data_IF_649506161288
#
_entry.id   IF_649506161288
#
_cell.length_a   1.000
_cell.length_b   1.000
_cell.length_c   1.000
_cell.angle_alpha   90.00
_cell.angle_beta   90.00
_cell.angle_gamma   90.00
#
_symmetry.space_group_name_H-M   'P 1'
#
loop_
_entity.id
_entity.type
_entity.pdbx_description
1 polymer ?
#
# COMPACT_ATOMS: atom_id res chain seq x y z
N UNK A 1 -31.04 41.77 -3.26
CA UNK A 1 -30.40 42.73 -4.27
C UNK A 1 -30.24 41.77 -5.44
N UNK A 2 -30.40 42.39 -7.08
CA UNK A 2 -30.50 41.57 -8.07
C UNK A 2 -28.58 40.96 -8.19
N UNK A 3 -28.42 40.11 -8.60
CA UNK A 3 -27.15 39.86 -9.02
C UNK A 3 -26.31 40.04 -10.56
N UNK A 4 -25.52 40.28 -10.59
CA UNK A 4 -25.00 41.04 -11.67
C UNK A 4 -23.71 40.34 -12.21
N UNK A 5 -23.49 39.35 -13.55
CA UNK A 5 -22.75 38.85 -14.30
C UNK A 5 -21.73 40.08 -14.48
N UNK A 6 -20.64 40.29 -14.49
CA UNK A 6 -19.55 40.92 -15.48
C UNK A 6 -18.18 40.08 -16.13
N UNK A 7 -18.11 40.62 -17.35
CA UNK A 7 -16.73 40.60 -17.77
C UNK A 7 -15.60 42.14 -17.97
N UNK A 8 -14.57 42.24 -17.63
CA UNK A 8 -13.72 43.28 -17.61
C UNK A 8 -12.44 43.08 -17.68
N UNK A 9 -11.32 43.91 -17.83
CA UNK A 9 -9.77 43.76 -17.56
C UNK A 9 -9.38 44.52 -16.60
N UNK A 10 -8.75 44.07 -16.04
CA UNK A 10 -7.89 44.85 -15.00
C UNK A 10 -6.90 45.79 -15.49
N UNK A 11 -5.53 46.68 -14.77
CA UNK A 11 -4.64 47.54 -15.02
C UNK A 11 -4.16 46.97 -15.89
N UNK A 12 -3.84 45.33 -15.73
CA UNK A 12 -2.86 44.78 -16.58
C UNK A 12 -3.51 43.99 -17.87
N UNK A 13 -4.04 44.49 -18.25
CA UNK A 13 -5.21 44.01 -19.21
C UNK A 13 -5.52 42.77 -19.55
N UNK A 14 -5.59 41.64 -18.42
CA UNK A 14 -6.55 40.57 -18.16
C UNK A 14 -7.71 40.36 -18.33
N UNK A 15 -8.35 39.87 -18.59
CA UNK A 15 -9.82 39.14 -18.95
C UNK A 15 -10.04 38.73 -17.88
N UNK A 16 -11.23 39.57 -16.70
CA UNK A 16 -11.92 38.94 -15.72
C UNK A 16 -13.45 38.91 -15.47
N UNK A 17 -13.68 38.03 -15.02
CA UNK A 17 -14.99 37.27 -15.20
C UNK A 17 -15.90 36.74 -13.36
N UNK A 18 -16.78 37.44 -13.65
CA UNK A 18 -17.62 37.39 -12.24
C UNK A 18 -18.47 37.45 -11.81
N UNK A 19 -19.27 37.70 -10.78
CA UNK A 19 -20.82 37.67 -10.05
C UNK A 19 -21.14 38.87 -9.06
N UNK A 20 -21.16 40.05 -8.70
CA UNK A 20 -21.33 40.56 -8.08
C UNK A 20 -23.11 41.08 -7.66
N UNK A 21 -22.89 41.40 -6.55
CA UNK A 21 -24.68 42.10 -6.18
C UNK A 21 -24.92 43.73 -6.06
N UNK A 22 -25.43 44.33 -6.71
CA UNK A 22 -25.96 45.86 -6.55
C UNK A 22 -27.11 45.72 -7.03
N UNK A 23 -27.45 46.97 -6.14
CA UNK A 23 -29.19 47.86 -6.81
C UNK A 23 -29.17 47.78 -8.42
N UNK A 24 -28.48 48.74 -8.98
CA UNK A 24 -28.69 48.10 -10.60
C UNK A 24 -26.93 48.15 -11.38
N UNK A 25 -26.50 48.20 -12.24
CA UNK A 25 -25.66 47.90 -13.35
C UNK A 25 -24.68 48.98 -13.19
N UNK A 26 -25.10 50.19 -12.79
CA UNK A 26 -24.31 51.27 -12.77
C UNK A 26 -24.01 51.48 -11.07
N UNK A 27 -24.34 50.86 -10.48
CA UNK A 27 -23.56 50.42 -8.67
C UNK A 27 -22.65 49.58 -9.07
N UNK A 28 -22.81 48.34 -9.69
CA UNK A 28 -21.79 47.04 -10.09
C UNK A 28 -20.79 47.95 -10.93
N UNK A 29 -20.80 48.51 -11.67
CA UNK A 29 -19.87 49.56 -12.28
C UNK A 29 -18.66 50.28 -11.95
N UNK A 30 -19.55 51.02 -11.06
CA UNK A 30 -18.69 52.16 -10.17
C UNK A 30 -17.82 51.09 -9.06
N UNK A 31 -18.36 50.40 -8.66
CA UNK A 31 -17.44 49.03 -7.65
C UNK A 31 -16.27 48.52 -8.57
N UNK A 32 -16.78 48.07 -9.50
CA UNK A 32 -15.61 47.44 -10.49
C UNK A 32 -14.74 48.28 -11.01
N UNK A 33 -15.00 50.19 -11.17
CA UNK A 33 -13.57 51.13 -10.92
C UNK A 33 -13.10 51.19 -9.71
N UNK A 34 -13.90 50.83 -8.88
CA UNK A 34 -13.23 51.09 -7.54
C UNK A 34 -12.08 50.13 -7.21
N UNK A 35 -12.29 48.89 -7.74
CA UNK A 35 -11.51 47.54 -7.74
C UNK A 35 -10.45 47.72 -8.85
N UNK A 36 -10.49 48.53 -9.51
CA UNK A 36 -9.33 48.76 -10.98
C UNK A 36 -9.45 47.95 -12.38
N UNK A 37 -11.17 47.32 -12.19
CA UNK A 37 -11.56 46.80 -12.95
C UNK A 37 -12.15 47.15 -14.39
N UNK A 38 -11.63 47.71 -15.58
CA UNK A 38 -12.66 48.60 -16.39
C UNK A 38 -13.81 47.23 -17.32
N UNK A 39 -14.89 47.22 -16.52
CA UNK A 39 -15.60 46.42 -17.14
C UNK A 39 -16.44 46.52 -18.91
N UNK A 40 -16.00 45.53 -19.43
CA UNK A 40 -16.50 45.53 -20.55
C UNK A 40 -17.87 44.91 -21.25
N UNK A 41 -18.79 44.19 -19.96
CA UNK A 41 -20.10 43.72 -20.53
C UNK A 41 -20.62 43.33 -18.59
N UNK A 42 -21.71 44.02 -18.31
CA UNK A 42 -22.84 43.70 -17.29
C UNK A 42 -23.75 43.18 -17.57
N UNK A 43 -24.66 42.34 -17.07
CA UNK A 43 -25.85 41.63 -17.88
C UNK A 43 -26.19 41.20 -16.23
N UNK A 44 -27.61 41.21 -16.28
CA UNK A 44 -28.01 40.91 -15.04
C UNK A 44 -28.48 38.90 -15.13
N UNK A 45 -27.67 38.68 -13.76
CA UNK A 45 -28.01 36.98 -13.91
C UNK A 45 -28.63 36.25 -12.66
N UNK A 46 -29.70 35.45 -12.94
CA UNK A 46 -30.16 34.63 -11.77
C UNK A 46 -29.45 33.68 -10.91
N UNK A 47 -28.10 33.47 -11.47
CA UNK A 47 -26.72 32.63 -11.08
C UNK A 47 -26.35 33.48 -9.43
N UNK A 48 -26.63 33.71 -8.37
CA UNK A 48 -25.59 33.30 -6.92
C UNK A 48 -24.25 33.53 -7.22
N UNK A 49 -23.54 34.49 -6.79
CA UNK A 49 -22.27 34.38 -6.83
C UNK A 49 -21.66 33.37 -5.99
N UNK A 50 -21.11 32.25 -7.24
CA UNK A 50 -20.06 31.25 -6.65
C UNK A 50 -19.24 31.75 -6.34
N UNK A 51 -18.72 32.20 -4.88
CA UNK A 51 -17.64 32.39 -4.69
C UNK A 51 -16.34 31.80 -5.57
N UNK A 52 -15.45 32.88 -5.93
CA UNK A 52 -14.34 32.01 -6.76
C UNK A 52 -13.29 31.66 -5.78
N UNK A 53 -14.20 30.27 -5.07
CA UNK A 53 -13.21 29.48 -4.26
C UNK A 53 -13.08 28.14 -5.49
N UNK A 54 -12.28 27.71 -5.86
CA UNK A 54 -11.77 26.15 -6.09
C UNK A 54 -13.33 25.33 -5.86
N UNK A 55 -13.86 25.45 -6.50
CA UNK A 55 -15.19 24.32 -7.03
C UNK A 55 -15.18 23.43 -7.80
N UNK A 56 -13.76 22.96 -7.65
CA UNK A 56 -13.41 21.70 -8.11
C UNK A 56 -14.64 20.60 -7.89
N UNK A 57 -15.52 19.79 -9.02
CA UNK A 57 -16.60 19.10 -8.90
C UNK A 57 -16.02 18.11 -8.39
N UNK A 58 -16.99 17.49 -6.90
CA UNK A 58 -16.49 16.55 -6.02
C UNK A 58 -16.30 15.54 -6.66
N UNK A 59 -16.91 15.22 -7.97
CA UNK A 59 -17.04 14.31 -8.85
C UNK A 59 -15.26 14.39 -9.14
N UNK A 60 -14.46 15.05 -9.88
CA UNK A 60 -13.37 15.29 -10.27
C UNK A 60 -12.08 15.17 -8.71
N UNK A 61 -12.58 15.33 -7.65
CA UNK A 61 -11.52 14.92 -6.96
C UNK A 61 -12.06 13.28 -6.29
N UNK A 62 -13.03 12.52 -6.71
CA UNK A 62 -13.28 11.34 -6.92
C UNK A 62 -12.53 10.70 -7.81
N UNK A 63 -12.38 10.99 -9.34
CA UNK A 63 -11.72 10.53 -9.92
C UNK A 63 -10.39 11.24 -10.38
N UNK A 64 -9.81 11.85 -9.78
CA UNK A 64 -8.33 12.37 -9.54
C UNK A 64 -7.74 11.37 -9.20
N UNK A 65 -6.39 10.61 -9.72
CA UNK A 65 -5.52 9.01 -9.60
C UNK A 65 -4.87 9.86 -8.03
N UNK A 66 -4.53 9.61 -7.27
CA UNK A 66 -3.86 9.38 -5.77
C UNK A 66 -2.82 9.35 -6.45
N UNK A 67 -1.59 10.45 -5.56
CA UNK A 67 -0.01 10.25 -5.71
C UNK A 67 0.04 9.25 -5.25
N UNK A 68 1.43 8.38 -6.26
CA UNK A 68 1.95 7.34 -5.73
C UNK A 68 3.20 7.20 -5.28
N UNK A 69 3.77 6.01 -5.06
CA UNK A 69 4.94 5.87 -4.30
C UNK A 69 5.53 6.10 -5.65
N UNK A 70 5.28 5.67 -6.65
CA UNK A 70 6.08 5.94 -8.15
C UNK A 70 6.62 7.10 -8.75
N UNK A 71 5.34 8.32 -7.88
CA UNK A 71 5.96 9.42 -8.65
C UNK A 71 6.58 10.53 -7.25
N UNK A 72 6.61 9.42 -6.31
CA UNK A 72 7.69 10.25 -5.62
C UNK A 72 8.86 9.74 -5.07
N UNK A 73 9.09 8.62 -5.90
CA UNK A 73 10.38 8.07 -6.25
C UNK A 73 11.19 8.63 -7.28
N UNK A 74 10.53 8.81 -8.84
CA UNK A 74 10.74 9.52 -9.48
C UNK A 74 11.33 11.11 -9.20
N UNK A 75 10.39 11.89 -8.81
CA UNK A 75 10.34 13.55 -8.25
C UNK A 75 12.12 13.15 -7.53
N UNK A 76 12.33 11.88 -6.62
CA UNK A 76 13.37 12.21 -5.58
C UNK A 76 14.44 11.87 -6.79
N UNK A 77 14.70 10.98 -7.98
CA UNK A 77 15.50 10.80 -8.51
C UNK A 77 15.94 12.05 -9.39
N UNK A 78 14.82 12.40 -9.81
CA UNK A 78 15.34 14.06 -10.92
C UNK A 78 15.80 15.34 -10.00
N UNK A 79 14.75 15.01 -8.52
CA UNK A 79 15.61 16.50 -8.03
C UNK A 79 17.02 16.22 -7.53
N UNK A 80 17.52 15.16 -7.46
CA UNK A 80 18.80 14.65 -7.13
C UNK A 80 19.60 14.94 -8.43
N UNK A 81 19.00 14.61 -9.14
CA UNK A 81 19.78 14.48 -10.72
C UNK A 81 20.42 16.92 -10.93
N UNK A 82 18.87 17.52 -10.72
CA UNK A 82 19.06 18.56 -10.78
C UNK A 82 20.10 19.27 -9.83
N UNK A 83 19.84 18.68 -8.73
CA UNK A 83 20.57 19.24 -7.60
C UNK A 83 22.04 19.13 -8.07
N UNK A 84 22.50 17.98 -8.21
CA UNK A 84 23.57 17.36 -8.95
C UNK A 84 24.26 18.31 -9.87
N UNK A 85 23.48 18.76 -10.93
CA UNK A 85 23.64 19.62 -12.02
C UNK A 85 23.97 21.37 -11.60
N UNK A 86 24.13 21.20 -10.19
CA UNK A 86 23.96 22.93 -9.31
C UNK A 86 22.95 23.54 -9.76
N UNK A 87 22.08 23.42 -9.72
CA UNK A 87 20.45 23.76 -11.01
C UNK A 87 20.06 23.92 -8.94
N UNK A 88 19.26 25.43 -8.66
CA UNK A 88 18.79 25.97 -7.63
C UNK A 88 17.52 25.25 -7.26
N UNK A 89 16.93 24.78 -6.12
CA UNK A 89 16.06 24.13 -6.32
C UNK A 89 14.81 24.53 -6.46
N UNK A 90 14.70 25.94 -6.26
CA UNK A 90 13.39 26.45 -6.50
C UNK A 90 13.34 26.06 -8.26
N UNK A 91 14.20 26.39 -9.11
CA UNK A 91 14.02 26.32 -10.36
C UNK A 91 13.83 24.89 -10.90
N UNK A 92 14.39 24.01 -9.68
CA UNK A 92 14.34 22.56 -10.34
C UNK A 92 12.72 22.09 -9.52
N UNK A 93 12.38 22.50 -8.46
CA UNK A 93 10.82 22.21 -8.72
C UNK A 93 9.73 22.79 -9.44
N UNK A 94 10.21 24.28 -9.84
CA UNK A 94 9.21 24.97 -11.34
C UNK A 94 9.31 23.81 -12.09
N UNK A 95 10.75 23.47 -12.72
CA UNK A 95 10.70 22.32 -14.11
C UNK A 95 9.64 21.10 -13.62
N UNK A 96 10.35 20.88 -12.43
CA UNK A 96 9.08 19.27 -12.14
C UNK A 96 7.96 19.40 -11.68
N UNK A 97 7.03 20.42 -11.44
CA UNK A 97 5.63 20.76 -11.46
C UNK A 97 5.26 21.09 -12.36
N UNK A 98 5.92 21.68 -13.61
CA UNK A 98 5.51 21.33 -15.17
C UNK A 98 5.62 20.65 -16.25
N UNK A 99 6.76 19.07 -15.63
CA UNK A 99 6.58 17.89 -15.62
C UNK A 99 6.05 16.97 -15.77
N UNK A 100 5.26 17.12 -14.51
CA UNK A 100 4.16 16.23 -13.38
C UNK A 100 3.05 15.73 -14.47
N UNK A 101 3.44 14.55 -14.52
CA UNK A 101 2.53 13.46 -15.34
C UNK A 101 1.01 13.45 -14.26
N UNK A 102 1.32 13.48 -13.02
CA UNK A 102 -0.02 13.39 -11.96
C UNK A 102 -0.14 14.42 -11.83
N UNK A 103 -1.58 15.26 -12.10
CA UNK A 103 -1.54 16.56 -11.93
C UNK A 103 -2.55 17.03 -10.00
N UNK A 104 -2.40 15.77 -9.55
CA UNK A 104 -2.45 16.03 -8.03
C UNK A 104 -0.80 16.17 -7.14
N UNK A 105 -0.42 15.27 -8.27
CA UNK A 105 1.40 15.58 -7.71
C UNK A 105 1.81 17.18 -8.14
N UNK A 106 1.55 17.28 -9.17
CA UNK A 106 1.68 18.47 -9.59
C UNK A 106 1.45 19.66 -8.55
N UNK A 107 0.41 20.18 -8.09
CA UNK A 107 -0.35 20.89 -6.80
C UNK A 107 0.68 20.33 -5.72
N UNK A 108 0.74 19.62 -5.83
CA UNK A 108 1.75 19.08 -4.67
C UNK A 108 2.75 19.72 -4.54
N UNK A 109 4.01 19.46 -5.46
CA UNK A 109 5.10 20.55 -5.63
C UNK A 109 5.32 21.58 -5.45
N UNK A 110 3.78 22.60 -6.36
CA UNK A 110 3.38 23.38 -6.26
C UNK A 110 3.06 24.06 -4.76
N UNK A 111 2.50 23.21 -4.28
CA UNK A 111 2.47 24.14 -2.69
C UNK A 111 3.94 23.72 -2.15
N UNK A 112 4.86 22.99 -2.53
CA UNK A 112 6.18 22.92 -1.76
C UNK A 112 6.74 24.33 -1.93
N UNK A 113 6.74 24.92 -3.39
CA UNK A 113 7.54 25.69 -4.20
C UNK A 113 7.27 27.76 -3.37
N UNK A 114 5.72 27.49 -3.37
CA UNK A 114 5.04 28.75 -2.87
C UNK A 114 5.48 28.65 -1.27
N UNK A 115 5.60 27.51 -0.61
CA UNK A 115 5.97 27.59 0.85
C UNK A 115 7.32 28.00 1.22
N UNK A 116 8.31 27.39 -0.04
CA UNK A 116 9.92 27.72 -0.20
C UNK A 116 10.43 28.89 -0.52
N UNK A 117 9.23 29.86 -1.18
CA UNK A 117 9.07 31.11 -1.72
C UNK A 117 9.29 32.06 -0.43
N UNK A 118 8.13 31.32 0.28
CA UNK A 118 7.72 32.47 1.31
C UNK A 118 9.08 32.25 2.87
N UNK A 119 9.59 31.53 2.46
CA UNK A 119 10.93 31.02 3.40
C UNK A 119 10.86 30.18 4.26
N UNK A 120 9.92 28.90 4.28
CA UNK A 120 10.04 27.97 4.88
C UNK A 120 10.95 26.54 4.15
N UNK A 121 11.10 25.92 5.75
CA UNK A 121 12.14 24.58 5.77
C UNK A 121 11.55 23.83 3.68
N UNK A 122 11.75 23.16 3.42
CA UNK A 122 11.52 22.17 2.63
C UNK A 122 10.73 20.94 3.17
N UNK A 123 11.34 20.50 4.41
CA UNK A 123 11.04 19.53 5.31
C UNK A 123 9.55 19.83 5.65
N UNK A 124 9.58 20.81 6.15
CA UNK A 124 8.71 21.55 6.91
C UNK A 124 7.25 21.68 5.62
N UNK A 125 7.57 22.11 4.69
CA UNK A 125 6.54 22.37 3.54
C UNK A 125 5.98 20.55 3.21
N UNK A 126 6.89 19.98 3.17
CA UNK A 126 6.37 18.39 2.44
C UNK A 126 5.41 18.04 3.86
N UNK A 127 6.13 18.15 4.96
CA UNK A 127 5.07 17.39 6.06
C UNK A 127 3.59 18.45 6.04
N UNK A 128 2.83 19.01 5.29
CA UNK A 128 1.91 19.10 4.94
C UNK A 128 0.82 18.10 4.05
N UNK A 129 1.64 17.35 3.64
CA UNK A 129 1.54 16.24 3.00
C UNK A 129 1.80 15.11 3.34
N UNK A 130 1.16 14.62 4.67
CA UNK A 130 1.61 13.27 4.78
C UNK A 130 1.19 12.35 4.40
N UNK A 131 0.00 12.04 3.61
CA UNK A 131 -0.28 11.29 2.40
C UNK A 131 0.68 10.58 1.41
N UNK A 132 1.53 11.63 0.81
CA UNK A 132 2.50 12.17 0.12
C UNK A 132 4.26 11.56 0.92
N UNK A 133 4.23 12.24 1.58
CA UNK A 133 5.82 11.77 1.96
C UNK A 133 5.22 11.00 3.72
N UNK A 134 6.30 10.51 3.66
CA UNK A 134 6.60 9.44 4.47
C UNK A 134 7.32 10.41 6.13
N UNK A 135 7.39 9.90 7.21
CA UNK A 135 7.98 10.11 8.39
C UNK A 135 9.32 10.18 8.05
N UNK A 136 9.89 8.89 7.38
CA UNK A 136 11.17 8.71 7.33
C UNK A 136 11.86 9.84 5.98
N UNK A 137 10.83 10.08 5.26
CA UNK A 137 11.24 10.79 3.77
C UNK A 137 11.82 12.12 4.42
N UNK A 138 10.67 12.53 5.16
CA UNK A 138 10.52 14.09 6.19
C UNK A 138 11.68 14.13 7.06
N UNK A 139 12.36 13.10 7.90
CA UNK A 139 13.67 13.04 8.86
C UNK A 139 14.75 13.21 7.79
N UNK A 140 14.84 12.44 6.94
CA UNK A 140 16.12 12.44 5.57
C UNK A 140 16.03 14.01 5.05
N UNK A 141 15.06 14.54 4.82
CA UNK A 141 15.10 15.47 3.81
C UNK A 141 15.28 16.73 4.92
N UNK A 142 15.04 16.52 6.47
CA UNK A 142 15.37 17.81 7.35
C UNK A 142 16.92 17.78 7.50
N UNK A 143 17.68 16.35 7.25
CA UNK A 143 18.67 16.31 8.05
C UNK A 143 19.54 16.60 6.86
N UNK A 144 19.14 16.41 5.57
CA UNK A 144 19.85 17.05 4.61
C UNK A 144 19.97 18.65 4.42
N UNK A 145 18.40 19.18 4.72
CA UNK A 145 18.32 20.70 4.78
C UNK A 145 19.38 21.21 5.80
N UNK A 146 19.42 20.62 6.52
CA UNK A 146 20.47 21.26 8.20
C UNK A 146 21.71 21.22 7.88
N UNK A 147 22.15 20.20 7.00
CA UNK A 147 23.68 19.76 6.39
C UNK A 147 24.04 20.07 5.17
N UNK A 148 23.34 20.90 4.46
CA UNK A 148 23.21 21.32 3.04
C UNK A 148 23.15 20.13 2.25
N UNK A 149 23.64 19.19 2.30
CA UNK A 149 23.46 17.59 1.67
C UNK A 149 21.97 17.12 1.28
N UNK A 150 21.39 17.32 0.45
CA UNK A 150 20.06 17.56 -0.05
C UNK A 150 20.27 16.40 -1.26
N UNK A 151 21.03 17.07 -2.07
CA UNK A 151 21.46 15.74 -3.20
C UNK A 151 21.44 14.60 -2.72
N UNK A 152 22.84 14.35 -2.01
CA UNK A 152 22.93 13.15 -1.25
C UNK A 152 22.02 12.30 -0.91
N UNK A 153 21.02 13.13 -0.32
CA UNK A 153 19.43 12.36 0.79
C UNK A 153 18.51 12.16 -0.35
N UNK A 154 18.36 12.81 -0.93
CA UNK A 154 17.71 12.28 -2.38
C UNK A 154 17.87 11.54 -3.48
N UNK A 155 19.44 11.18 -3.51
CA UNK A 155 19.92 9.61 -4.29
C UNK A 155 19.69 9.14 -2.94
N UNK A 156 19.94 8.51 -1.92
CA UNK A 156 19.73 7.91 -0.90
C UNK A 156 18.01 7.45 -0.51
N UNK A 157 17.02 8.32 -0.66
CA UNK A 157 15.45 8.09 -0.59
C UNK A 157 15.37 7.27 -2.21
N UNK A 158 15.65 7.86 -3.30
CA UNK A 158 15.42 7.15 -4.25
C UNK A 158 16.15 5.43 -3.96
N UNK A 159 17.10 5.50 -3.70
CA UNK A 159 17.79 4.12 -3.71
C UNK A 159 16.89 3.16 -2.83
N UNK A 160 16.46 3.72 -1.87
CA UNK A 160 15.77 3.08 -0.58
C UNK A 160 13.91 2.82 -1.04
N UNK A 161 13.46 3.76 -1.49
CA UNK A 161 12.16 3.51 -2.57
C UNK A 161 12.32 2.30 -3.47
N UNK A 162 13.09 2.28 -4.03
CA UNK A 162 13.20 1.49 -5.17
C UNK A 162 13.55 0.06 -4.77
N UNK A 163 13.99 -0.13 -3.77
CA UNK A 163 14.37 -1.25 -2.43
C UNK A 163 13.48 -2.05 -2.28
N UNK A 164 12.24 -1.12 -1.37
CA UNK A 164 10.90 -1.23 -0.98
C UNK A 164 10.10 -1.61 -2.04
N UNK A 165 10.18 -1.08 -2.95
CA UNK A 165 8.88 -1.22 -4.16
C UNK A 165 9.75 -2.58 -4.68
N UNK A 166 10.81 -3.01 -5.20
CA UNK A 166 11.26 -3.81 -6.15
C UNK A 166 10.80 -5.41 -4.83
N UNK A 167 11.44 -5.10 -3.66
CA UNK A 167 11.28 -6.15 -2.37
C UNK A 167 9.59 -6.42 -2.65
N UNK A 168 8.90 -5.36 -2.34
CA UNK A 168 7.06 -5.66 -2.21
C UNK A 168 6.56 -6.50 -3.64
N UNK A 169 7.35 -5.94 -4.71
CA UNK A 169 7.03 -6.93 -6.05
C UNK A 169 7.73 -8.39 -6.51
N UNK A 170 8.51 -8.69 -6.11
CA UNK A 170 9.39 -10.06 -6.08
C UNK A 170 8.49 -11.05 -4.81
N UNK A 171 7.56 -10.27 -4.02
CA UNK A 171 6.82 -11.41 -2.94
C UNK A 171 5.62 -11.45 -3.52
N UNK A 172 4.80 -10.37 -4.32
CA UNK A 172 3.64 -10.29 -5.09
C UNK A 172 3.57 -11.30 -6.23
N UNK A 173 5.06 -11.13 -7.12
CA UNK A 173 4.87 -11.94 -8.25
C UNK A 173 4.86 -13.45 -7.71
N UNK A 174 6.03 -13.81 -6.80
CA UNK A 174 6.03 -15.03 -6.16
C UNK A 174 4.72 -15.94 -5.94
N UNK A 175 3.58 -14.87 -4.99
CA UNK A 175 2.45 -15.38 -4.72
C UNK A 175 1.63 -15.39 -5.97
N UNK A 176 1.65 -14.96 -6.98
CA UNK A 176 0.76 -14.41 -8.00
C UNK A 176 0.25 -16.51 -8.78
N UNK A 177 1.21 -16.76 -8.99
CA UNK A 177 0.86 -18.20 -9.64
C UNK A 177 0.50 -18.84 -8.62
N UNK A 178 0.75 -19.62 -7.25
CA UNK A 178 -0.04 -20.52 -6.55
C UNK A 178 -1.37 -19.73 -5.96
N UNK A 179 -1.65 -18.05 -5.98
CA UNK A 179 -3.47 -17.65 -5.99
C UNK A 179 -4.24 -17.84 -7.02
N UNK A 180 -3.89 -17.78 -8.53
CA UNK A 180 -4.05 -18.05 -9.31
C UNK A 180 -4.87 -19.45 -9.14
N UNK A 181 -3.72 -20.56 -9.14
CA UNK A 181 -4.18 -21.63 -8.97
C UNK A 181 -4.85 -22.66 -7.96
N UNK A 182 -5.06 -21.71 -6.86
CA UNK A 182 -6.05 -21.79 -5.77
C UNK A 182 -7.51 -21.53 -6.01
N UNK A 183 -7.22 -20.21 -6.51
CA UNK A 183 -8.75 -19.80 -7.05
C UNK A 183 -9.45 -20.81 -7.71
N UNK A 184 -8.24 -20.90 -9.27
CA UNK A 184 -9.16 -21.62 -10.03
C UNK A 184 -9.71 -23.82 -10.26
N UNK A 185 -8.85 -23.79 -8.87
CA UNK A 185 -9.23 -25.06 -8.11
C UNK A 185 -10.81 -24.62 -7.40
N UNK A 186 -10.41 -23.50 -6.74
CA UNK A 186 -12.17 -23.28 -5.97
C UNK A 186 -13.16 -22.91 -6.91
N UNK A 187 -12.81 -22.31 -8.16
CA UNK A 187 -13.56 -22.48 -8.98
C UNK A 187 -14.14 -24.00 -9.54
N UNK A 188 -13.58 -24.19 -9.89
CA UNK A 188 -13.59 -25.68 -10.45
C UNK A 188 -14.60 -26.57 -9.38
N UNK A 189 -14.07 -26.59 -7.91
CA UNK A 189 -14.24 -27.41 -7.09
C UNK A 189 -16.35 -26.58 -7.17
N UNK A 190 -16.61 -25.47 -6.79
CA UNK A 190 -17.78 -24.66 -6.83
C UNK A 190 -18.51 -24.92 -8.30
N UNK A 191 -18.22 -25.03 -9.24
CA UNK A 191 -18.75 -25.90 -10.58
C UNK A 191 -19.04 -26.88 -10.69
N UNK A 192 -18.10 -27.97 -10.22
CA UNK A 192 -18.43 -29.43 -9.96
C UNK A 192 -19.43 -29.56 -8.68
N UNK A 193 -19.31 -28.82 -7.89
CA UNK A 193 -20.34 -28.84 -6.64
C UNK A 193 -21.54 -28.50 -7.15
N UNK A 194 -22.18 -27.68 -7.61
CA UNK A 194 -23.61 -27.01 -8.03
C UNK A 194 -23.97 -27.78 -8.97
N UNK A 195 -23.44 -27.83 -9.79
CA UNK A 195 -23.94 -28.32 -11.36
C UNK A 195 -23.85 -30.03 -11.79
N UNK A 196 -22.37 -30.21 -11.49
CA UNK A 196 -22.34 -31.41 -12.07
C UNK A 196 -22.76 -32.83 -10.80
N UNK A 197 -22.64 -32.78 -9.62
CA UNK A 197 -23.11 -33.92 -8.27
C UNK A 197 -24.52 -33.70 -8.61
N UNK A 198 -25.47 -32.82 -8.60
CA UNK A 198 -26.57 -32.24 -8.86
C UNK A 198 -27.49 -33.42 -9.55
N UNK A 199 -26.45 -32.99 -10.62
CA UNK A 199 -26.94 -33.38 -12.40
C UNK A 199 -26.87 -35.18 -12.54
N UNK A 200 -25.63 -36.06 -11.84
CA UNK A 200 -25.28 -37.12 -11.31
C UNK A 200 -26.37 -38.01 -10.34
N UNK A 201 -27.09 -36.76 -9.35
CA UNK A 201 -28.41 -37.44 -8.17
C UNK A 201 -29.47 -37.54 -8.73
N UNK A 202 -29.67 -36.72 -9.83
CA UNK A 202 -31.10 -36.92 -10.78
C UNK A 202 -31.29 -38.09 -11.29
N UNK A 203 -29.78 -38.50 -11.87
CA UNK A 203 -29.55 -39.64 -12.52
C UNK A 203 -29.73 -40.92 -11.82
N UNK A 204 -29.27 -41.07 -10.33
CA UNK A 204 -29.06 -42.39 -9.59
C UNK A 204 -30.29 -41.88 -9.01
N UNK A 205 -31.12 -41.37 -8.82
CA UNK A 205 -32.55 -41.73 -7.94
C UNK A 205 -33.40 -42.43 -9.24
N UNK A 206 -33.66 -42.13 -10.27
CA UNK A 206 -34.25 -43.20 -11.05
C UNK A 206 -33.73 -44.36 -11.11
N UNK A 207 -32.58 -44.96 -10.23
CA UNK A 207 -32.40 -46.82 -10.06
C UNK A 207 -32.61 -46.70 -8.72
N UNK A 208 -33.25 -46.64 -7.71
CA UNK A 208 -33.48 -46.93 -6.19
C UNK A 208 -32.34 -48.06 -5.84
N UNK A 209 -31.37 -47.62 -6.19
CA UNK A 209 -30.20 -48.18 -5.83
C UNK A 209 -29.27 -47.45 -4.40
N UNK A 210 -29.72 -48.12 -3.49
CA UNK A 210 -28.12 -47.50 -2.60
C UNK A 210 -27.02 -47.13 -3.28
N UNK A 211 -26.98 -45.99 -2.57
CA UNK A 211 -25.66 -45.14 -2.69
C UNK A 211 -24.35 -45.52 -2.07
N UNK A 212 -22.86 -45.45 -2.25
CA UNK A 212 -22.02 -45.70 -1.62
C UNK A 212 -22.00 -44.28 -0.81
N UNK A 213 -20.85 -44.88 0.27
CA UNK A 213 -20.99 -43.45 1.24
C UNK A 213 -20.50 -42.40 0.99
N UNK A 214 -19.37 -42.70 -0.05
CA UNK A 214 -18.51 -41.53 -0.66
C UNK A 214 -19.77 -40.77 -1.46
N UNK A 215 -20.54 -41.23 -2.14
CA UNK A 215 -21.58 -40.50 -2.94
C UNK A 215 -22.63 -39.63 -2.26
N UNK A 216 -23.08 -39.92 -1.25
CA UNK A 216 -23.72 -39.77 -0.32
C UNK A 216 -23.38 -38.59 0.56
N UNK A 217 -21.87 -38.49 0.81
CA UNK A 217 -21.31 -37.49 1.29
C UNK A 217 -20.88 -36.07 0.16
N UNK A 218 -21.01 -36.33 -0.65
CA UNK A 218 -20.58 -35.53 -1.82
C UNK A 218 -22.16 -35.08 -2.30
N UNK A 219 -23.07 -36.11 -2.50
CA UNK A 219 -24.36 -35.01 -2.24
C UNK A 219 -24.98 -34.35 -1.25
N UNK A 220 -25.02 -34.89 0.01
CA UNK A 220 -25.13 -34.19 1.20
C UNK A 220 -24.52 -32.86 1.26
N UNK A 221 -23.25 -32.72 0.77
CA UNK A 221 -22.15 -31.63 0.85
C UNK A 221 -22.75 -30.40 -0.79
N UNK A 222 -23.02 -31.10 -1.77
CA UNK A 222 -23.48 -30.55 -2.96
C UNK A 222 -24.91 -29.78 -2.59
N UNK A 223 -25.73 -30.66 -2.32
CA UNK A 223 -27.36 -29.93 -1.51
C UNK A 223 -27.47 -29.04 -0.43
N UNK A 224 -26.25 -29.07 0.42
CA UNK A 224 -25.91 -28.11 1.67
C UNK A 224 -25.28 -27.08 0.94
N UNK A 225 -25.03 -27.07 -0.45
CA UNK A 225 -23.99 -25.99 -1.22
C UNK A 225 -25.16 -25.67 -1.94
N UNK A 226 -26.22 -25.80 -2.56
CA UNK A 226 -26.86 -25.02 -3.50
C UNK A 226 -27.91 -24.47 -2.69
N UNK A 227 -28.38 -25.22 -1.81
CA UNK A 227 -29.49 -24.47 -0.46
C UNK A 227 -29.18 -23.54 -0.01
N UNK A 228 -28.41 -23.65 0.70
CA UNK A 228 -27.42 -22.73 1.23
C UNK A 228 -26.77 -21.24 0.92
N UNK A 229 -26.39 -21.66 -0.39
CA UNK A 229 -25.11 -20.52 -1.07
C UNK A 229 -25.42 -18.94 -0.90
N UNK A 230 -26.70 -18.52 -0.64
CA UNK A 230 -26.86 -17.27 -0.49
C UNK A 230 -26.65 -16.97 1.20
N UNK A 231 -26.66 -17.86 1.87
CA UNK A 231 -26.40 -17.72 3.37
C UNK A 231 -25.12 -17.63 3.70
N UNK A 232 -24.13 -18.87 2.80
CA UNK A 232 -23.07 -18.58 2.79
C UNK A 232 -22.42 -17.44 2.34
N UNK A 233 -22.51 -16.90 1.03
CA UNK A 233 -22.06 -15.51 0.48
C UNK A 233 -22.36 -14.69 1.91
N UNK A 234 -23.32 -14.61 2.17
CA UNK A 234 -23.78 -13.62 3.14
C UNK A 234 -23.24 -13.70 4.34
N UNK A 235 -22.59 -14.18 4.60
CA UNK A 235 -22.01 -14.94 6.03
C UNK A 235 -20.30 -14.48 5.37
N UNK A 236 -19.75 -15.31 4.59
CA UNK A 236 -18.27 -14.70 4.13
C UNK A 236 -18.52 -13.31 3.69
N UNK A 237 -19.28 -12.68 2.97
CA UNK A 237 -19.26 -10.91 3.29
C UNK A 237 -19.09 -10.49 4.31
N UNK A 238 -20.62 -10.80 5.57
CA UNK A 238 -20.44 -10.46 6.57
C UNK A 238 -19.26 -10.53 7.56
N UNK A 239 -18.34 -11.91 7.31
CA UNK A 239 -17.26 -11.92 7.97
C UNK A 239 -15.51 -11.30 7.69
N UNK A 240 -15.77 -11.00 5.83
CA UNK A 240 -14.65 -10.44 5.30
C UNK A 240 -14.57 -8.82 5.91
N UNK A 241 -16.07 -7.91 6.02
CA UNK A 241 -16.24 -6.80 6.66
C UNK A 241 -16.10 -6.42 7.71
N UNK A 242 -16.24 -7.94 8.77
CA UNK A 242 -16.00 -7.85 10.38
C UNK A 242 -14.73 -8.20 10.74
N UNK A 243 -13.84 -8.81 9.67
CA UNK A 243 -12.66 -8.89 9.55
C UNK A 243 -11.96 -7.50 9.04
N UNK A 244 -12.29 -7.12 8.56
CA UNK A 244 -11.09 -5.70 7.99
C UNK A 244 -11.60 -5.00 8.68
N UNK A 245 -12.58 -4.48 9.39
CA UNK A 245 -13.00 -3.44 10.42
C UNK A 245 -12.02 -4.16 12.07
N UNK A 246 -12.14 -5.36 12.30
CA UNK A 246 -11.33 -6.13 13.29
C UNK A 246 -9.69 -5.29 13.09
N UNK A 247 -9.14 -5.82 11.70
CA UNK A 247 -7.74 -5.70 11.67
C UNK A 247 -7.47 -3.97 11.44
N UNK A 248 -8.69 -2.96 11.09
CA UNK A 248 -8.07 -1.57 11.30
C UNK A 248 -8.28 -0.99 12.77
N UNK A 249 -9.18 -1.82 13.91
CA UNK A 249 -8.32 -1.39 14.77
C UNK A 249 -6.99 -1.46 15.36
N UNK A 250 -6.65 -0.84 16.54
CA UNK A 250 -5.00 -0.48 16.85
C UNK A 250 -4.95 -2.46 17.15
N UNK A 251 -5.70 -2.94 18.08
CA UNK A 251 -5.15 -4.14 18.58
C UNK A 251 -5.27 -5.00 17.66
N UNK A 252 -6.42 -5.31 17.13
CA UNK A 252 -6.89 -5.98 15.99
C UNK A 252 -5.38 -5.95 14.71
N UNK A 253 -4.99 -5.07 14.59
CA UNK A 253 -3.74 -4.91 13.64
C UNK A 253 -2.79 -5.58 14.56
N UNK A 254 -2.43 -5.37 15.44
CA UNK A 254 -1.19 -6.13 16.26
C UNK A 254 -1.26 -7.13 16.31
N UNK A 255 -2.59 -7.84 16.60
CA UNK A 255 -2.62 -9.22 16.60
C UNK A 255 -2.52 -10.27 15.25
N UNK A 256 -3.37 -9.71 14.15
CA UNK A 256 -3.06 -9.61 12.90
C UNK A 256 -1.82 -9.80 12.47
N UNK A 257 -0.82 -8.97 12.56
CA UNK A 257 0.47 -8.64 12.38
C UNK A 257 1.51 -9.44 12.80
N UNK A 258 1.23 -9.74 14.11
CA UNK A 258 1.87 -10.73 14.77
C UNK A 258 1.49 -12.41 14.31
N UNK A 259 0.10 -12.66 14.19
CA UNK A 259 -0.23 -14.12 13.69
C UNK A 259 0.29 -14.23 12.23
N UNK A 260 0.42 -13.31 11.01
CA UNK A 260 1.37 -13.25 10.22
C UNK A 260 2.70 -14.32 10.20
N UNK A 261 3.55 -13.75 11.23
CA UNK A 261 4.89 -13.85 11.53
C UNK A 261 4.80 -15.13 11.97
N UNK A 262 3.68 -16.11 12.51
CA UNK A 262 4.15 -17.03 13.04
C UNK A 262 3.40 -18.09 12.04
N UNK A 263 2.67 -17.94 10.91
CA UNK A 263 2.66 -18.50 9.55
C UNK A 263 3.51 -19.31 9.10
N UNK A 264 3.39 -20.63 8.81
CA UNK A 264 4.54 -21.79 8.03
C UNK A 264 4.64 -20.90 7.14
N UNK A 265 6.00 -21.07 6.46
CA UNK A 265 6.60 -20.49 4.61
C UNK A 265 5.93 -19.08 5.19
N UNK A 266 5.17 -18.65 5.06
CA UNK A 266 4.55 -16.58 4.73
C UNK A 266 5.40 -16.14 5.86
N UNK A 267 5.43 -16.64 7.28
CA UNK A 267 5.53 -15.50 8.41
C UNK A 267 6.95 -15.43 8.32
N UNK A 268 8.03 -16.66 7.83
CA UNK A 268 9.59 -16.40 7.94
C UNK A 268 9.76 -15.54 6.61
N UNK A 269 9.03 -15.62 5.15
CA UNK A 269 9.68 -14.06 4.82
C UNK A 269 8.87 -12.89 4.94
N UNK A 270 8.02 -12.71 5.78
CA UNK A 270 7.12 -11.57 6.43
C UNK A 270 8.30 -10.73 7.13
N UNK A 271 8.95 -11.59 8.12
CA UNK A 271 9.88 -11.70 8.90
C UNK A 271 10.91 -10.91 8.23
N UNK A 272 11.65 -11.91 7.30
CA UNK A 272 12.91 -11.20 7.08
C UNK A 272 12.82 -10.14 5.83
N UNK A 273 11.43 -9.65 5.42
CA UNK A 273 11.57 -8.71 4.31
C UNK A 273 11.20 -7.17 5.18
N UNK A 274 10.69 -8.09 6.47
CA UNK A 274 10.46 -6.36 7.24
C UNK A 274 11.49 -5.96 7.99
N UNK A 275 12.63 -7.02 8.39
CA UNK A 275 13.87 -6.81 8.94
C UNK A 275 15.01 -5.89 8.04
N UNK A 276 14.76 -6.34 7.08
CA UNK A 276 15.08 -6.45 5.79
C UNK A 276 15.09 -4.88 5.86
N UNK A 277 14.17 -4.39 5.70
CA UNK A 277 13.39 -2.79 5.51
C UNK A 277 13.81 -1.92 6.95
N UNK A 278 13.99 -2.71 8.04
CA UNK A 278 14.22 -1.63 9.06
C UNK A 278 16.16 -1.91 9.30
N UNK A 279 16.44 -2.52 8.62
CA UNK A 279 17.91 -2.20 8.73
C UNK A 279 18.84 -1.54 7.85
N UNK A 280 17.97 -1.54 6.10
CA UNK A 280 18.29 -0.55 5.67
C UNK A 280 17.99 0.52 5.90
N UNK A 281 16.64 0.62 6.55
CA UNK A 281 15.82 2.13 7.04
C UNK A 281 16.88 3.43 8.29
N UNK A 282 17.44 1.89 8.94
CA UNK A 282 18.18 2.50 10.10
C UNK A 282 19.61 2.92 9.79
N UNK A 283 20.31 1.71 8.79
CA UNK A 283 21.64 2.01 8.58
C UNK A 283 21.40 3.62 7.28
N UNK A 284 20.65 3.49 6.20
CA UNK A 284 20.74 5.05 5.87
C UNK A 284 20.73 6.39 7.23
N UNK A 285 19.47 6.04 7.95
CA UNK A 285 19.35 7.16 8.54
C UNK A 285 20.76 7.59 9.53
N UNK A 286 21.75 6.02 10.21
CA UNK A 286 22.59 6.45 10.69
C UNK A 286 24.06 6.77 9.59
N UNK A 287 24.13 6.57 8.45
CA UNK A 287 24.78 7.37 7.10
C UNK A 287 24.30 8.51 6.89
N UNK A 288 23.28 9.21 7.59
CA UNK A 288 22.96 10.56 7.04
C UNK A 288 23.23 11.27 7.99
N UNK A 289 23.48 11.17 9.61
CA UNK A 289 23.75 11.67 10.14
C UNK A 289 22.67 11.88 11.25
N UNK A 290 21.88 11.07 11.56
CA UNK A 290 20.21 10.95 12.08
C UNK A 290 21.04 10.44 13.64
N UNK A 291 20.43 11.16 15.03
CA UNK A 291 21.05 10.46 15.84
C UNK A 291 19.90 8.98 16.38
N UNK A 292 20.68 8.44 16.86
CA UNK A 292 20.24 6.71 17.17
C UNK A 292 18.83 6.71 17.50
N UNK A 293 18.67 7.34 18.46
CA UNK A 293 17.20 7.37 19.13
C UNK A 293 16.28 7.69 18.01
N UNK A 294 16.17 9.21 17.29
CA UNK A 294 15.62 9.80 16.32
C UNK A 294 15.67 8.55 15.16
N UNK A 295 16.48 7.84 14.57
CA UNK A 295 16.34 6.56 13.72
C UNK A 295 15.44 5.93 13.93
N UNK A 296 15.63 5.31 15.18
CA UNK A 296 14.86 4.28 15.86
C UNK A 296 13.41 4.23 15.69
N UNK A 297 13.07 5.94 16.25
CA UNK A 297 11.91 6.32 16.01
C UNK A 297 10.97 6.51 14.54
N UNK A 298 12.10 7.27 13.52
CA UNK A 298 11.73 7.24 12.14
C UNK A 298 11.53 5.69 11.97
N UNK A 299 12.41 5.00 11.95
CA UNK A 299 12.39 3.24 11.35
C UNK A 299 10.96 2.85 12.24
N UNK A 300 11.23 3.05 12.94
CA UNK A 300 9.55 1.95 13.93
C UNK A 300 8.37 2.65 12.68
N UNK A 301 7.81 3.52 12.42
CA UNK A 301 7.07 4.44 11.59
C UNK A 301 7.37 3.81 9.87
N UNK A 302 8.30 2.96 9.93
CA UNK A 302 8.64 2.32 8.38
C UNK A 302 8.04 1.14 8.12
N UNK A 303 8.50 0.27 9.41
CA UNK A 303 8.40 -1.37 9.48
C UNK A 303 6.76 -1.38 9.35
N UNK A 304 6.22 -2.29 8.09
CA UNK A 304 5.05 -2.56 7.76
C UNK A 304 4.16 -3.50 8.98
N UNK A 305 4.75 -3.81 9.79
CA UNK A 305 3.99 -4.79 11.06
C UNK A 305 4.24 -3.85 12.16
N UNK A 306 2.87 -3.79 12.78
CA UNK A 306 2.61 -3.43 13.80
C UNK A 306 3.64 -3.86 15.21
N UNK A 307 3.62 -5.08 15.40
CA UNK A 307 3.99 -6.01 16.55
C UNK A 307 5.70 -5.89 16.34
N UNK A 308 6.72 -5.69 15.21
CA UNK A 308 7.90 -5.45 14.97
C UNK A 308 7.80 -3.97 15.49
N UNK A 309 7.02 -3.36 14.78
CA UNK A 309 7.69 -1.91 14.89
C UNK A 309 7.21 -1.51 16.43
N UNK A 310 6.41 -2.25 17.30
CA UNK A 310 6.36 -1.91 18.79
C UNK A 310 7.39 -2.48 19.56
N UNK A 311 8.61 -3.49 18.63
CA UNK A 311 9.37 -4.20 19.35
C UNK A 311 10.81 -2.88 19.29
N UNK A 312 10.88 -2.17 18.07
CA UNK A 312 11.89 -1.50 17.85
C UNK A 312 11.48 -0.16 18.45
N UNK A 313 10.32 0.36 18.60
CA UNK A 313 9.69 1.42 20.30
C UNK A 313 10.05 1.04 21.24
N UNK A 314 10.14 -0.04 21.42
CA UNK A 314 10.61 -0.86 22.82
C UNK A 314 12.28 -0.64 22.96
N UNK A 315 12.84 -0.77 21.74
CA UNK A 315 14.28 -0.58 21.61
C UNK A 315 14.82 0.73 21.88
N UNK A 316 14.02 1.33 21.03
CA UNK A 316 14.36 3.29 21.30
C UNK A 316 14.15 3.95 22.36
N UNK A 317 13.35 3.41 23.56
CA UNK A 317 12.81 3.42 24.47
C UNK A 317 14.12 3.21 25.65
N UNK A 318 14.53 1.76 25.62
CA UNK A 318 16.24 1.38 25.78
C UNK A 318 16.99 2.32 26.07
N UNK A 319 17.45 2.47 24.64
CA UNK A 319 18.36 3.66 24.23
C UNK A 319 18.36 4.68 24.44
N UNK A 320 17.33 5.75 24.23
CA UNK A 320 17.07 6.82 25.64
C UNK A 320 17.48 6.82 26.92
N UNK A 321 17.49 5.92 27.75
CA UNK A 321 17.79 5.74 28.77
C UNK A 321 18.81 5.15 29.10
N UNK A 322 19.70 5.21 28.28
CA UNK A 322 21.55 4.84 28.17
C UNK A 322 21.68 3.05 27.89
N UNK A 323 20.77 2.30 27.43
CA UNK A 323 21.04 0.86 27.54
C UNK A 323 22.02 1.46 25.93
N UNK A 324 22.55 -0.26 26.01
CA UNK A 324 23.32 -0.73 25.03
C UNK A 324 21.96 -0.90 23.85
N UNK A 325 22.53 -0.89 22.28
CA UNK A 325 21.44 -1.30 20.92
C UNK A 325 21.55 -2.74 21.34
N UNK A 326 22.65 -3.55 21.28
CA UNK A 326 22.65 -4.90 21.73
C UNK A 326 21.45 -5.23 22.77
N UNK A 327 21.80 -5.07 23.99
CA UNK A 327 21.11 -5.21 24.74
C UNK A 327 19.47 -4.95 24.50
N UNK A 328 19.15 -3.64 24.30
CA UNK A 328 17.76 -3.98 23.88
C UNK A 328 17.39 -4.41 22.53
N UNK A 329 18.27 -4.58 21.16
CA UNK A 329 18.00 -5.74 20.17
C UNK A 329 17.61 -7.08 20.71
N UNK A 330 18.36 -7.89 21.95
CA UNK A 330 18.47 -8.96 22.58
C UNK A 330 17.14 -8.93 22.71
N UNK A 331 16.56 -8.46 23.74
CA UNK A 331 15.65 -8.21 24.77
C UNK A 331 14.06 -7.67 23.67
N UNK A 332 13.95 -7.44 22.58
CA UNK A 332 13.38 -7.55 21.33
C UNK A 332 12.84 -8.69 20.80
N UNK A 333 13.57 -9.98 21.00
CA UNK A 333 13.62 -10.98 20.76
C UNK A 333 12.73 -11.25 19.07
N UNK A 334 13.62 -10.39 18.14
CA UNK A 334 13.14 -10.59 16.57
C UNK A 334 14.31 -10.75 15.99
N UNK A 335 15.60 -10.69 16.18
CA UNK A 335 16.70 -10.82 15.48
C UNK A 335 16.85 -12.17 15.97
N UNK A 336 18.12 -12.34 14.74
CA UNK A 336 18.69 -13.85 14.63
C UNK A 336 19.92 -13.76 15.81
N UNK A 337 20.90 -14.86 15.89
CA UNK A 337 21.92 -14.76 17.19
C UNK A 337 23.24 -13.86 16.30
N UNK A 338 22.76 -14.34 14.77
CA UNK A 338 24.49 -13.66 13.81
C UNK A 338 23.67 -11.98 13.57
N UNK A 339 22.69 -11.68 13.67
CA UNK A 339 22.25 -10.31 13.77
C UNK A 339 22.62 -9.50 14.86
N UNK A 340 22.13 -10.27 16.10
CA UNK A 340 22.72 -10.09 17.27
C UNK A 340 24.52 -9.43 17.65
N UNK A 341 25.21 -10.87 17.11
CA UNK A 341 26.49 -10.41 17.09
C UNK A 341 27.05 -9.11 16.01
N UNK A 342 26.46 -8.51 14.57
CA UNK A 342 26.95 -8.10 13.98
C UNK A 342 26.59 -6.65 14.84
N UNK A 343 25.27 -6.63 15.51
CA UNK A 343 25.09 -5.80 16.06
C UNK A 343 26.28 -5.00 17.34
N UNK A 344 26.68 -6.26 18.11
CA UNK A 344 27.52 -6.24 18.82
C UNK A 344 29.01 -5.52 18.58
N UNK A 345 29.36 -6.22 17.45
CA UNK A 345 30.42 -5.55 16.75
C UNK A 345 30.32 -4.23 15.99
N UNK A 346 29.00 -3.81 15.45
CA UNK A 346 28.81 -2.60 14.43
C UNK A 346 29.08 -1.71 16.10
N UNK A 347 28.37 -1.93 17.14
CA UNK A 347 28.13 -1.11 18.51
C UNK A 347 29.47 -0.55 19.18
N UNK A 348 30.37 -1.44 19.20
CA UNK A 348 31.67 -1.79 19.64
C UNK A 348 32.98 -0.70 18.97
N UNK A 349 32.84 -0.91 17.42
CA UNK A 349 33.37 -0.39 16.16
C UNK A 349 33.17 0.86 15.71
N UNK A 350 31.65 1.53 15.96
CA UNK A 350 31.27 2.41 16.02
C UNK A 350 30.62 2.44 14.38
N UNK A 351 30.65 1.21 13.86
CA UNK A 351 30.45 1.14 12.06
C UNK A 351 28.95 0.53 12.08
N UNK A 352 28.23 0.66 12.86
CA UNK A 352 26.95 -0.09 13.16
C UNK A 352 25.85 -0.12 11.62
N UNK A 353 25.98 1.59 11.25
CA UNK A 353 26.08 1.74 9.84
C UNK A 353 25.83 0.92 8.67
N UNK A 354 27.36 0.58 8.60
CA UNK A 354 27.76 -0.56 7.66
C UNK A 354 27.19 -1.83 8.08
N UNK A 355 27.64 -2.43 9.47
CA UNK A 355 27.03 -3.40 9.57
C UNK A 355 25.47 -3.51 9.75
N UNK A 356 24.55 -3.44 9.50
CA UNK A 356 22.81 -2.98 9.47
C UNK A 356 22.73 -2.35 7.97
N UNK A 357 23.58 -1.98 7.25
CA UNK A 357 23.57 -2.48 5.72
C UNK A 357 23.72 -4.00 5.62
N UNK A 358 24.74 -4.59 6.00
CA UNK A 358 24.93 -6.00 5.45
C UNK A 358 24.35 -6.79 5.69
N UNK A 359 23.35 -6.20 7.22
CA UNK A 359 22.29 -6.72 7.81
C UNK A 359 21.46 -6.85 6.66
N UNK A 360 20.99 -5.79 5.60
CA UNK A 360 19.79 -5.71 5.36
C UNK A 360 20.03 -6.27 3.92
N UNK A 361 21.49 -6.28 3.37
CA UNK A 361 21.67 -7.39 2.25
C UNK A 361 21.75 -8.71 2.57
N UNK A 362 22.22 -9.10 3.52
CA UNK A 362 21.47 -10.82 3.92
C UNK A 362 19.97 -11.17 4.30
N UNK A 363 19.25 -10.39 4.74
CA UNK A 363 18.05 -10.95 4.74
C UNK A 363 17.52 -10.30 2.92
N UNK A 364 17.99 -9.58 2.69
CA UNK A 364 16.98 -9.84 0.84
C UNK A 364 17.38 -10.47 0.31
N UNK A 365 18.99 -11.37 0.19
CA UNK A 365 19.33 -12.75 -0.15
C UNK A 365 18.64 -13.70 0.75
N UNK A 366 18.24 -13.86 1.95
CA UNK A 366 17.35 -14.77 2.74
C UNK A 366 15.79 -14.74 2.14
N UNK A 367 15.36 -13.31 1.89
CA UNK A 367 13.53 -13.64 1.40
C UNK A 367 13.83 -14.15 -0.14
N UNK A 368 15.34 -13.54 -1.33
CA UNK A 368 14.48 -14.16 -2.39
C UNK A 368 14.88 -15.48 -2.33
N UNK A 369 15.99 -16.45 -1.52
CA UNK A 369 16.55 -17.80 -1.46
C UNK A 369 14.76 -18.35 -0.48
N UNK A 370 13.82 -17.80 -0.03
CA UNK A 370 12.88 -18.47 0.47
C UNK A 370 11.74 -18.08 -0.74
N UNK A 371 11.59 -17.26 -1.67
CA UNK A 371 10.24 -16.81 -2.53
C UNK A 371 10.58 -17.97 -3.29
N UNK A 372 12.19 -18.24 -4.16
CA UNK A 372 12.18 -19.62 -4.84
C UNK A 372 12.11 -20.70 -4.24
N UNK A 373 12.10 -21.32 -2.77
CA UNK A 373 11.83 -22.75 -2.19
C UNK A 373 10.48 -22.35 -2.43
N UNK A 374 9.96 -21.64 -1.65
CA UNK A 374 8.17 -21.41 -1.72
C UNK A 374 7.57 -21.71 -3.30
N UNK A 375 8.01 -21.37 -4.00
CA UNK A 375 7.81 -21.46 -5.66
C UNK A 375 7.34 -23.20 -5.79
N UNK A 376 9.19 -23.75 -5.60
CA UNK A 376 9.13 -24.53 -5.50
C UNK A 376 8.44 -25.71 -5.17
N UNK A 377 7.88 -25.67 -3.79
CA UNK A 377 7.35 -26.71 -2.64
C UNK A 377 6.01 -26.51 -2.92
N UNK A 378 5.06 -25.28 -3.35
CA UNK A 378 3.51 -25.16 -3.60
C UNK A 378 3.30 -25.73 -4.76
N UNK A 379 4.23 -26.45 -6.00
CA UNK A 379 3.68 -26.91 -6.45
C UNK A 379 3.40 -28.77 -6.72
N UNK A 380 4.20 -29.32 -5.43
CA UNK A 380 4.37 -30.62 -5.68
C UNK A 380 3.07 -30.65 -4.85
N UNK A 381 2.56 -29.48 -4.06
CA UNK A 381 1.20 -29.38 -3.13
C UNK A 381 0.21 -29.30 -3.88
N UNK A 382 -0.03 -28.72 -4.63
CA UNK A 382 -1.25 -28.35 -5.15
C UNK A 382 -1.43 -29.54 -6.28
N UNK A 383 -0.39 -30.25 -7.24
CA UNK A 383 -0.48 -31.44 -7.75
C UNK A 383 -0.94 -32.61 -7.09
N UNK A 384 -0.99 -32.85 -5.78
CA UNK A 384 -1.25 -33.91 -4.96
C UNK A 384 -2.50 -33.20 -4.33
N UNK A 385 -2.38 -31.97 -4.05
CA UNK A 385 -4.23 -31.94 -3.99
C UNK A 385 -5.57 -31.46 -5.01
N UNK A 386 -4.56 -31.25 -6.21
CA UNK A 386 -5.56 -31.68 -7.25
C UNK A 386 -6.04 -33.47 -7.66
N UNK A 387 -5.11 -34.18 -7.61
CA UNK A 387 -5.28 -35.11 -7.48
C UNK A 387 -5.99 -35.98 -6.58
N UNK A 388 -5.64 -35.74 -5.87
CA UNK A 388 -6.77 -36.05 -4.19
C UNK A 388 -8.21 -35.89 -4.91
N UNK A 389 -8.71 -34.35 -5.20
CA UNK A 389 -9.60 -34.00 -5.16
C UNK A 389 -10.28 -34.62 -6.65
N UNK A 390 -9.75 -34.93 -7.66
CA UNK A 390 -10.17 -35.72 -8.90
C UNK A 390 -10.29 -37.41 -8.48
N UNK A 391 -9.41 -37.68 -7.54
CA UNK A 391 -9.78 -39.00 -7.25
C UNK A 391 -10.77 -39.46 -5.92
N UNK A 392 -11.23 -38.09 -5.33
CA UNK A 392 -12.78 -38.23 -4.36
C UNK A 392 -13.92 -37.84 -5.63
N UNK A 393 -13.65 -37.22 -6.83
CA UNK A 393 -14.71 -36.97 -7.52
C UNK A 393 -15.15 -38.18 -8.56
N UNK A 394 -13.87 -38.88 -8.92
CA UNK A 394 -13.43 -40.11 -9.67
C UNK A 394 -14.27 -40.99 -8.66
N UNK A 395 -14.35 -41.31 -7.64
CA UNK A 395 -14.78 -42.67 -6.77
C UNK A 395 -16.47 -41.86 -6.38
N UNK A 396 -16.79 -40.85 -6.47
CA UNK A 396 -17.94 -40.35 -6.02
C UNK A 396 -18.69 -40.73 -7.12
N UNK A 397 -18.45 -40.59 -8.19
CA UNK A 397 -19.44 -40.62 -9.57
C UNK A 397 -19.32 -42.08 -10.22
N UNK A 398 -17.81 -42.48 -10.37
CA UNK A 398 -17.99 -44.03 -11.13
C UNK A 398 -18.02 -45.19 -10.20
N UNK A 399 -18.19 -45.39 -8.42
CA UNK A 399 -18.17 -46.44 -7.88
C UNK A 399 -19.94 -47.08 -7.91
N UNK A 400 -20.77 -45.66 -7.79
CA UNK A 400 -22.50 -46.51 -7.85
C UNK A 400 -22.52 -46.92 -9.30
N UNK A 401 -21.85 -46.21 -10.17
CA UNK A 401 -21.98 -46.86 -11.68
C UNK A 401 -21.58 -48.15 -12.00
N UNK A 402 -20.47 -48.80 -11.27
CA UNK A 402 -19.98 -49.79 -11.48
C UNK A 402 -20.75 -50.62 -10.73
N UNK A 403 -21.69 -50.18 -9.67
CA UNK A 403 -22.34 -51.12 -8.91
C UNK A 403 -23.91 -51.52 -9.24
N UNK A 404 -24.64 -50.54 -10.56
CA UNK A 404 -25.48 -50.26 -10.90
C UNK A 404 -25.15 -51.52 -12.26
N UNK A 405 -24.36 -51.35 -12.92
CA UNK A 405 -23.68 -52.67 -13.77
C UNK A 405 -24.05 -53.88 -13.09
N UNK A 406 -23.41 -54.08 -11.95
CA UNK A 406 -23.59 -55.27 -11.19
C UNK A 406 -25.01 -55.91 -11.23
N UNK A 407 -25.81 -54.93 -10.41
CA UNK A 407 -26.81 -55.11 -10.09
C UNK A 407 -28.48 -55.24 -11.56
N UNK A 408 -27.72 -54.97 -12.32
CA UNK A 408 -28.52 -55.38 -13.92
C UNK A 408 -28.13 -56.63 -14.46
N UNK A 409 -26.48 -57.33 -14.21
CA UNK A 409 -26.32 -58.44 -14.54
C UNK A 409 -26.58 -59.67 -13.94
N UNK A 410 -27.46 -59.50 -12.53
CA UNK A 410 -27.54 -60.14 -11.58
C UNK A 410 -29.44 -60.03 -11.38
N UNK A 411 -30.16 -59.65 -12.51
CA UNK A 411 -31.29 -59.62 -12.95
C UNK A 411 -31.42 -60.67 -14.22
#
# INVERSE_FOLDING_TARGET
MPFFSYKGRNARGELMQGVLEGADSSAVADQLFSTGVTPIEIAVTTKKADKGGEGGNWWTRLTEKKVTGMDVQLFSRQLYTLLKAGVPIMRGLAGLQESAVSKSFGRVIKDLRESLDAGRELSSAMRRHPEVFSAFYLSMVRVGEMTGRLEEVFLRLFDHMEFDRDMRERVKTALRYPTFVVVAIIAAMTVVNMFVIPAFAKVFAGFNAELPLMTRILLATSNFTVQYWPLMAGLLVGGIVAFIRYVRTAKGRYNWDKFKLDLPIAGKIIRKATLARFARSFALSSRSGVPIVQALTVVAQTVDNSYLSARVEQMRDGVERGESILRTASAANVFTPVVLQMIAVGEESGSLDELMDEIAQMYEREVDYELKTLSAQIEPILIVALGVMVLVLALGIFLPIWDLGKAALHK
#
